data_IF_437718835247
#
_entry.id   IF_437718835247
#
_cell.length_a   1.000
_cell.length_b   1.000
_cell.length_c   1.000
_cell.angle_alpha   90.00
_cell.angle_beta   90.00
_cell.angle_gamma   90.00
#
_symmetry.space_group_name_H-M   'P 1'
#
loop_
_entity.id
_entity.type
_entity.pdbx_description
1 polymer ?
#
# COMPACT_ATOMS: atom_id res chain seq x y z
N UNK A 1 -14.48 19.68 -77.94
CA UNK A 1 -13.56 19.01 -79.37
C UNK A 1 -13.25 17.89 -78.00
N UNK A 2 -14.06 16.64 -78.54
CA UNK A 2 -13.62 15.52 -78.52
C UNK A 2 -13.15 14.66 -77.37
N UNK A 3 -13.85 13.73 -77.00
CA UNK A 3 -14.47 12.22 -76.91
C UNK A 3 -13.02 11.11 -76.79
N UNK A 4 -12.94 10.18 -75.98
CA UNK A 4 -12.87 9.42 -76.32
C UNK A 4 -13.61 8.35 -75.23
N UNK A 5 -14.22 7.31 -75.73
CA UNK A 5 -15.15 5.98 -74.49
C UNK A 5 -14.07 4.75 -75.02
N UNK A 6 -13.91 4.59 -73.68
CA UNK A 6 -13.48 2.95 -74.56
C UNK A 6 -14.05 1.99 -73.29
N UNK A 7 -15.29 0.98 -73.06
CA UNK A 7 -15.50 -0.12 -73.10
C UNK A 7 -14.74 -1.21 -73.20
N UNK A 8 -14.11 -2.46 -72.03
CA UNK A 8 -13.92 -3.44 -72.99
C UNK A 8 -14.50 -4.53 -71.23
N UNK A 9 -15.55 -5.35 -72.12
CA UNK A 9 -15.61 -6.85 -71.44
C UNK A 9 -15.60 -7.86 -70.16
N UNK A 10 -16.33 -8.00 -69.56
CA UNK A 10 -16.46 -9.09 -68.56
C UNK A 10 -16.12 -10.47 -69.55
N UNK A 11 -15.53 -11.74 -68.67
CA UNK A 11 -16.00 -13.11 -69.07
C UNK A 11 -16.64 -13.47 -68.34
N UNK A 12 -17.36 -14.23 -68.10
CA UNK A 12 -18.39 -15.25 -66.85
C UNK A 12 -17.30 -16.61 -67.19
N UNK A 13 -17.44 -17.48 -66.09
CA UNK A 13 -17.33 -18.82 -66.41
C UNK A 13 -17.61 -19.16 -64.69
N UNK A 14 -18.73 -20.11 -65.25
CA UNK A 14 -19.10 -21.46 -64.65
C UNK A 14 -19.12 -22.09 -63.36
N UNK A 15 -19.34 -22.58 -62.89
CA UNK A 15 -20.15 -23.44 -61.76
C UNK A 15 -19.90 -25.09 -61.94
N UNK A 16 -19.17 -25.89 -61.29
CA UNK A 16 -19.26 -26.95 -61.35
C UNK A 16 -18.06 -27.65 -60.26
N UNK A 17 -18.77 -28.04 -59.38
CA UNK A 17 -18.28 -29.09 -58.31
C UNK A 17 -16.90 -29.56 -57.84
N UNK A 18 -16.47 -29.64 -56.77
CA UNK A 18 -15.70 -30.68 -56.00
C UNK A 18 -15.37 -30.74 -54.84
N UNK A 19 -16.01 -31.87 -54.40
CA UNK A 19 -15.50 -32.53 -53.30
C UNK A 19 -15.29 -31.77 -51.62
N UNK A 20 -16.36 -32.16 -50.53
CA UNK A 20 -15.80 -32.03 -49.63
C UNK A 20 -14.62 -33.15 -49.02
N UNK A 21 -13.52 -32.83 -48.34
CA UNK A 21 -12.48 -33.74 -47.99
C UNK A 21 -12.74 -33.20 -46.26
N UNK A 22 -12.76 -33.46 -45.53
CA UNK A 22 -12.34 -33.29 -44.46
C UNK A 22 -11.21 -33.00 -43.78
N UNK A 23 -11.23 -31.71 -43.40
CA UNK A 23 -9.88 -31.25 -42.87
C UNK A 23 -10.28 -30.72 -40.99
N UNK A 24 -9.67 -31.95 -40.19
CA UNK A 24 -9.83 -31.89 -39.01
C UNK A 24 -9.00 -30.41 -38.25
N UNK A 25 -10.10 -29.63 -37.32
CA UNK A 25 -9.07 -28.12 -37.04
C UNK A 25 -8.04 -29.27 -36.18
N UNK A 26 -6.93 -28.30 -35.84
CA UNK A 26 -5.94 -28.73 -35.15
C UNK A 26 -6.46 -28.01 -33.14
N UNK A 27 -6.69 -28.83 -32.36
CA UNK A 27 -7.01 -28.51 -30.60
C UNK A 27 -5.62 -27.92 -30.50
N UNK A 28 -6.02 -26.19 -30.22
CA UNK A 28 -4.63 -25.63 -29.64
C UNK A 28 -5.30 -25.70 -28.37
N UNK A 29 -4.02 -26.50 -27.55
CA UNK A 29 -3.95 -26.57 -26.06
C UNK A 29 -4.16 -24.87 -25.62
N UNK A 30 -5.02 -24.64 -24.29
CA UNK A 30 -4.97 -23.66 -23.74
C UNK A 30 -3.74 -23.38 -23.36
N UNK A 31 -2.62 -22.71 -24.17
CA UNK A 31 -1.44 -21.91 -23.04
C UNK A 31 -2.22 -21.10 -21.68
N UNK A 32 -1.77 -21.87 -20.87
CA UNK A 32 -1.23 -21.02 -19.65
C UNK A 32 -1.55 -19.73 -19.42
N UNK A 33 -2.42 -19.35 -19.04
CA UNK A 33 -2.50 -17.56 -18.64
C UNK A 33 -1.23 -17.00 -17.67
N UNK A 34 -0.82 -16.19 -18.93
CA UNK A 34 0.29 -15.30 -18.31
C UNK A 34 -0.69 -14.13 -17.43
N UNK A 35 -0.24 -14.37 -15.99
CA UNK A 35 -0.80 -13.63 -14.90
C UNK A 35 0.33 -12.18 -15.29
N UNK A 36 -0.35 -11.47 -16.13
CA UNK A 36 0.37 -10.09 -16.41
C UNK A 36 0.31 -8.91 -14.92
N UNK A 37 1.62 -8.86 -14.71
CA UNK A 37 1.82 -8.00 -13.66
C UNK A 37 0.13 -7.17 -13.73
N UNK A 38 -0.27 -6.62 -12.37
CA UNK A 38 -1.09 -5.89 -12.49
C UNK A 38 -0.33 -4.73 -11.32
N UNK A 39 0.75 -3.79 -11.46
CA UNK A 39 1.43 -3.32 -10.34
C UNK A 39 1.54 -2.10 -11.44
N UNK A 40 1.75 -1.41 -12.21
CA UNK A 40 2.21 -0.27 -12.68
C UNK A 40 1.20 1.17 -12.91
N UNK A 41 -0.20 0.87 -13.30
CA UNK A 41 -1.01 1.30 -13.84
C UNK A 41 -1.57 2.58 -12.69
N UNK A 42 -1.61 2.15 -11.37
CA UNK A 42 -2.15 2.90 -10.41
C UNK A 42 -0.94 3.24 -9.05
N UNK A 43 0.12 3.29 -9.27
CA UNK A 43 0.98 3.88 -8.40
C UNK A 43 1.31 5.51 -7.73
N UNK A 44 1.02 5.43 -6.55
CA UNK A 44 1.40 7.05 -6.39
C UNK A 44 2.64 7.69 -6.74
N UNK A 45 2.38 8.67 -6.99
CA UNK A 45 3.83 9.54 -7.11
C UNK A 45 4.92 9.10 -5.43
N UNK A 46 4.00 9.18 -4.00
CA UNK A 46 4.41 8.89 -2.84
C UNK A 46 5.20 7.27 -2.82
N UNK A 47 4.34 5.99 -3.36
CA UNK A 47 5.41 5.17 -3.42
C UNK A 47 5.99 5.25 -4.15
N UNK A 48 6.21 5.52 -5.55
CA UNK A 48 7.74 5.66 -6.00
C UNK A 48 8.46 6.39 -5.67
N UNK A 49 7.94 7.68 -4.86
CA UNK A 49 9.37 8.67 -4.14
C UNK A 49 10.19 7.82 -2.79
N UNK A 50 8.93 6.56 -2.73
CA UNK A 50 9.49 5.82 -1.62
C UNK A 50 10.90 4.88 -1.94
N UNK A 51 10.15 3.86 -2.80
CA UNK A 51 11.03 2.91 -3.77
C UNK A 51 11.89 3.23 -4.02
N UNK A 52 12.30 5.29 -4.58
CA UNK A 52 13.79 5.56 -4.87
C UNK A 52 14.41 5.40 -4.00
N UNK A 53 13.81 6.46 -2.69
CA UNK A 53 14.66 6.55 -1.52
C UNK A 53 15.03 4.97 -0.74
N UNK A 54 14.48 4.00 -0.87
CA UNK A 54 14.88 2.71 -0.30
C UNK A 54 15.55 1.67 -1.38
N UNK A 55 15.42 1.49 -2.50
CA UNK A 55 16.00 1.18 -3.34
C UNK A 55 17.30 1.94 -3.72
N UNK A 56 17.24 3.10 -3.60
CA UNK A 56 18.71 3.74 -4.06
C UNK A 56 19.49 3.62 -5.71
N UNK A 57 20.34 3.94 -6.04
CA UNK A 57 20.50 4.32 -7.12
C UNK A 57 21.46 2.11 -8.06
N UNK A 58 21.79 1.88 -6.85
CA UNK A 58 22.77 0.64 -6.55
C UNK A 58 21.43 -0.37 -6.57
N UNK A 59 20.19 0.04 -5.80
CA UNK A 59 19.60 -1.21 -5.74
C UNK A 59 18.57 -1.29 -6.96
N UNK A 60 18.09 -2.20 -6.56
CA UNK A 60 16.86 -2.67 -7.90
C UNK A 60 15.39 -2.11 -7.82
N UNK A 61 14.34 -1.71 -8.56
CA UNK A 61 13.06 -1.72 -8.82
C UNK A 61 12.38 -2.93 -8.93
N UNK A 62 11.30 -3.30 -7.96
CA UNK A 62 10.28 -3.99 -8.81
C UNK A 62 11.18 -5.76 -9.21
N UNK A 63 11.51 -6.29 -8.32
CA UNK A 63 12.10 -7.38 -8.47
C UNK A 63 11.32 -8.73 -8.18
N UNK A 64 11.11 -9.49 -9.23
CA UNK A 64 11.09 -10.86 -8.76
C UNK A 64 11.48 -11.69 -8.11
N UNK A 65 11.31 -11.97 -6.39
CA UNK A 65 11.53 -12.96 -5.51
C UNK A 65 10.69 -14.05 -5.56
N UNK A 66 11.09 -15.05 -5.74
CA UNK A 66 10.45 -16.58 -5.79
C UNK A 66 8.80 -15.95 -6.68
N UNK A 67 7.71 -16.23 -6.33
CA UNK A 67 6.21 -16.15 -6.86
C UNK A 67 6.04 -14.65 -6.55
N UNK A 68 6.58 -13.84 -5.68
CA UNK A 68 6.33 -12.44 -5.86
C UNK A 68 7.17 -11.04 -6.20
N UNK A 69 6.69 -10.17 -7.09
CA UNK A 69 7.41 -8.84 -7.52
C UNK A 69 7.21 -8.36 -6.01
N UNK A 70 8.53 -7.80 -5.75
CA UNK A 70 8.55 -6.37 -4.57
C UNK A 70 9.26 -5.27 -4.88
N UNK A 71 8.91 -4.55 -4.30
CA UNK A 71 8.85 -3.37 -4.64
C UNK A 71 10.51 -2.23 -4.77
N UNK A 72 11.54 -3.66 -4.10
CA UNK A 72 13.07 -3.03 -4.24
C UNK A 72 13.59 -4.39 -3.65
N UNK A 73 15.06 -4.40 -3.85
CA UNK A 73 16.10 -4.85 -3.26
C UNK A 73 17.12 -4.15 -2.91
N UNK A 74 17.81 -4.06 -1.83
CA UNK A 74 19.10 -3.04 -1.67
C UNK A 74 20.28 -4.18 -2.08
N UNK A 75 21.26 -2.84 -2.69
CA UNK A 75 22.93 -4.40 -2.43
C UNK A 75 23.04 -5.17 -1.79
N UNK A 76 22.67 -4.80 -0.50
CA UNK A 76 22.55 -5.74 0.77
C UNK A 76 22.09 -7.47 0.57
N UNK A 77 20.92 -7.43 -0.74
CA UNK A 77 20.10 -8.31 -0.90
C UNK A 77 18.45 -8.18 0.50
N UNK A 78 18.43 -7.46 0.93
CA UNK A 78 17.42 -7.05 1.86
C UNK A 78 16.02 -6.46 0.85
N UNK A 79 15.15 -7.49 1.02
CA UNK A 79 13.61 -7.28 0.34
C UNK A 79 13.29 -5.94 0.84
N UNK A 80 12.88 -5.15 0.08
CA UNK A 80 12.13 -3.63 0.03
C UNK A 80 10.54 -3.62 -0.19
N UNK A 81 9.63 -3.36 0.74
CA UNK A 81 8.20 -3.70 0.36
C UNK A 81 7.13 -2.50 1.10
N UNK A 82 6.94 -1.82 0.24
CA UNK A 82 5.73 -0.35 0.54
C UNK A 82 4.65 -0.64 0.53
N UNK A 83 4.07 -0.63 1.91
CA UNK A 83 2.53 -0.21 1.96
C UNK A 83 1.94 0.85 2.73
N UNK A 84 1.58 1.74 2.28
CA UNK A 84 0.86 2.86 2.84
C UNK A 84 -0.27 2.63 3.12
N UNK A 85 -0.88 1.67 3.10
CA UNK A 85 -2.32 0.97 3.67
C UNK A 85 -2.35 0.32 4.85
N UNK A 86 -3.32 -0.92 4.89
CA UNK A 86 -3.79 -1.84 5.79
C UNK A 86 -2.41 -3.14 5.28
N UNK A 87 -1.79 -3.73 6.65
CA UNK A 87 -0.98 -4.81 6.19
C UNK A 87 -2.10 -6.29 6.07
N UNK A 88 -2.83 -6.49 6.41
CA UNK A 88 -3.87 -7.58 5.60
C UNK A 88 -3.36 -7.97 4.27
N UNK A 89 -3.85 -6.95 3.17
CA UNK A 89 -3.62 -7.50 1.81
C UNK A 89 -2.13 -8.24 1.65
N UNK A 90 -1.27 -8.01 2.05
CA UNK A 90 0.59 -8.37 1.83
C UNK A 90 0.86 -9.18 2.86
N UNK A 91 -0.54 -9.48 3.83
CA UNK A 91 0.07 -10.59 4.94
C UNK A 91 0.90 -11.60 4.55
N UNK A 92 0.36 -12.35 3.72
CA UNK A 92 0.56 -14.17 3.08
C UNK A 92 2.01 -13.84 2.55
N UNK A 93 2.17 -12.56 1.53
CA UNK A 93 3.53 -12.32 0.39
C UNK A 93 4.68 -12.17 2.10
N UNK A 94 4.68 -11.36 2.80
CA UNK A 94 5.51 -11.16 3.40
C UNK A 94 6.00 -12.52 4.39
N UNK A 95 4.75 -13.39 4.90
CA UNK A 95 5.24 -14.74 5.53
C UNK A 95 6.00 -15.72 4.68
N UNK A 96 5.62 -15.27 3.25
CA UNK A 96 6.53 -16.20 2.17
C UNK A 96 7.89 -15.34 2.06
N UNK A 97 8.23 -14.32 1.67
CA UNK A 97 9.35 -13.16 1.58
C UNK A 97 10.40 -13.61 2.69
N UNK A 98 9.96 -13.82 3.75
CA UNK A 98 10.41 -14.01 5.32
C UNK A 98 11.38 -15.11 5.34
N UNK A 99 11.27 -15.87 4.45
CA UNK A 99 11.51 -17.32 4.37
C UNK A 99 12.60 -17.19 3.34
N UNK A 100 13.45 -16.42 2.54
CA UNK A 100 13.96 -16.15 1.86
C UNK A 100 15.04 -15.38 2.12
N UNK A 101 14.70 -14.24 3.08
CA UNK A 101 15.91 -13.48 3.62
C UNK A 101 15.22 -12.41 4.07
N UNK A 102 15.75 -11.47 4.49
CA UNK A 102 15.34 -10.23 5.28
C UNK A 102 14.89 -9.36 4.49
N UNK A 103 13.31 -8.89 5.42
CA UNK A 103 12.47 -8.02 4.80
C UNK A 103 12.49 -6.74 5.12
N UNK A 104 11.87 -5.58 4.56
CA UNK A 104 11.99 -4.49 5.62
C UNK A 104 10.79 -4.03 4.61
N UNK A 105 9.82 -3.47 5.84
CA UNK A 105 8.16 -3.26 5.11
C UNK A 105 8.04 -2.04 5.65
N UNK A 106 8.06 -0.92 5.01
CA UNK A 106 8.25 0.53 4.47
C UNK A 106 6.87 1.16 4.74
N UNK A 107 6.41 2.03 5.86
CA UNK A 107 4.88 2.38 6.18
C UNK A 107 5.08 3.89 6.82
N UNK A 108 4.72 4.87 5.42
CA UNK A 108 4.15 6.21 5.64
C UNK A 108 3.51 6.64 6.52
N UNK A 109 4.10 7.52 7.67
CA UNK A 109 3.54 8.39 9.31
C UNK A 109 3.59 9.89 8.61
N UNK A 110 2.61 10.08 8.11
CA UNK A 110 2.42 11.35 7.37
C UNK A 110 1.90 12.34 8.42
N UNK A 111 3.02 13.11 9.52
CA UNK A 111 2.86 13.71 10.24
C UNK A 111 2.35 15.28 9.78
N UNK A 112 2.54 15.97 8.67
CA UNK A 112 2.11 16.98 7.87
C UNK A 112 1.60 16.81 6.54
N UNK A 113 0.23 17.63 6.30
CA UNK A 113 -0.46 17.25 5.00
C UNK A 113 -0.30 18.67 4.75
N UNK A 114 -0.30 19.03 3.30
CA UNK A 114 -1.03 19.94 2.56
C UNK A 114 -1.81 19.54 1.86
N UNK A 115 -3.21 20.04 1.58
CA UNK A 115 -3.57 19.89 0.28
C UNK A 115 -4.31 20.66 -0.60
N UNK A 116 -3.80 20.38 -1.75
CA UNK A 116 -3.97 21.41 -3.09
C UNK A 116 -5.25 20.99 -3.69
N UNK A 117 -5.90 21.90 -3.79
CA UNK A 117 -7.03 21.54 -4.99
C UNK A 117 -6.99 22.37 -6.15
N UNK A 118 -7.36 21.68 -7.00
CA UNK A 118 -7.39 22.02 -8.75
C UNK A 118 -8.30 21.82 -9.44
N UNK A 119 -8.84 22.61 -10.23
CA UNK A 119 -9.75 22.59 -11.01
C UNK A 119 -9.73 21.73 -12.72
N UNK A 120 -10.31 21.15 -13.08
CA UNK A 120 -10.64 20.66 -13.88
C UNK A 120 -9.76 20.59 -15.29
N UNK A 121 -9.18 22.10 -15.24
CA UNK A 121 -8.32 22.77 -16.07
C UNK A 121 -7.05 22.63 -15.58
N UNK A 122 -6.37 22.02 -14.50
CA UNK A 122 -5.79 22.05 -13.77
C UNK A 122 -4.77 23.28 -13.03
N UNK A 123 -5.98 24.43 -12.54
CA UNK A 123 -5.49 25.48 -12.15
C UNK A 123 -5.59 25.18 -10.42
N UNK A 124 -4.47 25.50 -9.74
CA UNK A 124 -4.74 26.11 -8.23
C UNK A 124 -5.83 26.59 -7.84
N UNK A 125 -6.69 25.92 -7.29
CA UNK A 125 -7.94 26.97 -6.75
C UNK A 125 -7.46 27.38 -5.24
N UNK A 126 -6.76 26.43 -4.58
CA UNK A 126 -6.36 26.50 -3.23
C UNK A 126 -5.34 25.32 -2.42
N UNK A 127 -4.39 26.10 -1.93
CA UNK A 127 -3.55 25.32 -0.53
C UNK A 127 -3.89 25.41 0.48
N UNK A 128 -4.04 24.56 1.65
CA UNK A 128 -4.21 24.74 3.31
C UNK A 128 -3.91 23.38 3.63
N UNK A 129 -3.08 23.91 4.90
CA UNK A 129 -2.47 22.82 5.68
C UNK A 129 -4.14 21.93 6.63
N UNK A 130 -3.49 20.26 6.36
CA UNK A 130 -5.00 19.56 6.82
C UNK A 130 -5.08 19.87 8.46
N UNK A 131 -5.57 19.26 9.22
CA UNK A 131 -6.08 19.45 10.41
C UNK A 131 -5.27 18.40 11.08
N UNK A 132 -5.32 17.26 10.17
CA UNK A 132 -5.04 15.64 10.88
C UNK A 132 -3.33 15.81 10.47
N UNK A 133 -2.86 15.45 11.89
CA UNK A 133 -1.60 15.51 11.56
C UNK A 133 -1.47 13.70 12.31
N UNK A 134 -0.80 13.15 11.68
CA UNK A 134 0.06 11.66 12.42
C UNK A 134 0.64 11.48 13.21
N UNK A 135 0.59 10.83 13.51
CA UNK A 135 1.66 9.93 14.90
C UNK A 135 2.52 8.64 14.61
N UNK A 136 3.68 8.20 14.97
CA UNK A 136 3.72 7.09 15.43
C UNK A 136 3.20 5.66 15.49
N UNK A 137 1.96 6.03 16.41
CA UNK A 137 0.66 5.15 16.95
C UNK A 137 -0.22 4.60 15.51
N UNK A 138 -0.08 5.31 14.38
CA UNK A 138 -1.18 5.15 13.14
C UNK A 138 -0.82 4.06 12.58
N UNK A 139 0.63 3.20 12.41
CA UNK A 139 1.10 2.29 12.44
C UNK A 139 0.06 0.82 12.84
N UNK A 140 -0.42 1.21 14.20
CA UNK A 140 -1.07 0.03 14.76
C UNK A 140 -2.81 0.15 14.01
N UNK A 141 -2.81 1.17 12.67
CA UNK A 141 -4.43 1.10 12.00
C UNK A 141 -3.99 0.24 10.84
N UNK A 142 -3.27 -0.33 10.50
CA UNK A 142 -2.13 -0.70 9.44
C UNK A 142 -2.00 -2.47 10.12
N UNK A 143 -1.39 -2.27 11.56
CA UNK A 143 -0.92 -3.78 12.19
C UNK A 143 -2.21 -4.73 12.43
N UNK A 144 -3.31 -3.86 12.86
CA UNK A 144 -4.43 -4.40 13.13
C UNK A 144 -5.10 -6.11 12.36
N UNK A 145 -5.09 -5.95 11.42
CA UNK A 145 -5.59 -6.79 10.06
C UNK A 145 -3.67 -7.92 10.07
N UNK A 146 -2.88 -7.71 10.54
CA UNK A 146 -1.91 -8.55 10.50
C UNK A 146 -1.01 -8.40 12.01
N UNK A 147 -1.48 -8.42 13.17
CA UNK A 147 -0.72 -8.10 14.28
C UNK A 147 0.28 -9.38 14.25
N UNK A 148 0.80 -10.47 13.93
CA UNK A 148 1.61 -11.50 13.64
C UNK A 148 2.56 -10.55 12.88
N UNK A 149 2.61 -9.79 12.30
CA UNK A 149 4.18 -9.59 11.15
C UNK A 149 4.58 -8.67 11.91
N UNK A 150 4.30 -7.96 13.42
CA UNK A 150 5.26 -6.79 14.34
C UNK A 150 6.29 -7.60 14.86
N UNK A 151 6.33 -8.51 15.07
CA UNK A 151 7.26 -9.60 15.62
C UNK A 151 8.02 -10.79 14.77
N UNK A 152 7.49 -11.10 13.59
CA UNK A 152 7.90 -11.80 12.69
C UNK A 152 9.49 -12.14 12.55
N UNK A 153 9.70 -13.14 12.46
CA UNK A 153 11.48 -13.63 12.37
C UNK A 153 11.88 -12.89 10.90
N UNK A 154 13.16 -12.01 10.87
CA UNK A 154 13.24 -11.46 9.67
C UNK A 154 12.71 -10.46 9.14
N UNK A 155 11.46 -9.68 9.81
CA UNK A 155 10.75 -8.86 9.03
C UNK A 155 11.51 -7.66 10.03
N UNK A 156 11.55 -6.33 9.66
CA UNK A 156 11.09 -5.26 10.34
C UNK A 156 10.60 -4.36 9.95
N UNK A 157 10.00 -3.81 10.51
CA UNK A 157 8.80 -2.45 9.95
C UNK A 157 9.23 -0.87 10.59
N UNK A 158 9.67 -0.68 9.41
CA UNK A 158 9.98 0.77 9.48
C UNK A 158 9.03 1.67 8.81
N UNK A 159 9.12 2.91 10.12
CA UNK A 159 7.75 4.04 9.62
C UNK A 159 8.66 4.95 9.53
N UNK A 160 8.31 5.44 8.37
CA UNK A 160 8.72 6.80 7.34
C UNK A 160 8.05 7.75 7.88
N UNK A 161 8.70 8.74 8.67
CA UNK A 161 8.07 9.97 9.02
C UNK A 161 8.41 11.31 8.45
N UNK A 162 6.97 11.71 7.81
CA UNK A 162 6.91 12.31 6.51
C UNK A 162 5.66 13.75 6.37
N UNK A 163 6.07 14.50 5.66
CA UNK A 163 5.12 15.44 5.10
C UNK A 163 4.81 15.06 3.93
N UNK A 164 3.63 15.37 3.26
CA UNK A 164 2.74 14.96 2.34
C UNK A 164 2.51 16.33 1.77
N UNK A 165 2.42 16.14 0.32
CA UNK A 165 1.45 17.09 -0.65
C UNK A 165 0.36 16.05 -1.38
N UNK A 166 -0.91 16.56 -0.97
CA UNK A 166 -2.20 15.40 -1.54
C UNK A 166 -2.85 16.49 -2.74
N UNK A 167 -2.47 16.17 -3.45
CA UNK A 167 -3.01 17.00 -4.88
C UNK A 167 -4.91 16.63 -5.36
N UNK A 168 -5.48 17.28 -4.74
CA UNK A 168 -6.99 16.62 -5.36
C UNK A 168 -7.63 17.32 -6.47
N UNK A 169 -8.86 17.04 -6.88
CA UNK A 169 -9.36 17.60 -8.49
C UNK A 169 -11.05 17.65 -8.03
N UNK A 170 -11.40 18.99 -8.06
CA UNK A 170 -13.27 19.28 -7.89
C UNK A 170 -13.42 18.68 -9.76
N UNK A 171 -14.01 17.15 -9.43
CA UNK A 171 -14.02 16.59 -10.86
C UNK A 171 -15.63 15.48 -11.11
N UNK A 172 -16.05 15.93 -9.77
CA UNK A 172 -17.27 15.20 -9.23
C UNK A 172 -17.68 14.06 -8.80
N UNK A 173 -16.34 13.07 -8.71
CA UNK A 173 -16.10 11.56 -8.70
C UNK A 173 -15.66 11.14 -7.52
N UNK A 174 -14.95 12.29 -6.63
CA UNK A 174 -14.61 11.93 -5.08
C UNK A 174 -15.40 11.38 -4.20
N UNK A 175 -15.68 10.91 -3.39
CA UNK A 175 -16.35 10.33 -1.79
C UNK A 175 -17.28 11.35 -1.20
N UNK A 176 -18.74 11.66 -1.13
CA UNK A 176 -19.61 12.15 -0.53
C UNK A 176 -18.75 13.12 0.38
N UNK A 177 -17.87 12.42 1.66
CA UNK A 177 -17.55 13.03 2.61
C UNK A 177 -16.51 14.58 2.07
N UNK A 178 -15.59 14.12 0.55
CA UNK A 178 -15.18 15.41 0.39
C UNK A 178 -16.11 16.23 -1.31
N UNK A 179 -16.96 16.30 -1.09
CA UNK A 179 -18.38 16.96 -1.49
C UNK A 179 -18.15 16.66 -3.65
N UNK A 180 -17.86 15.29 -3.50
CA UNK A 180 -17.50 15.45 -5.38
C UNK A 180 -15.83 15.37 -5.66
N UNK A 181 -15.03 15.87 -4.84
CA UNK A 181 -13.33 16.10 -4.79
C UNK A 181 -13.03 14.53 -4.85
N UNK A 182 -12.38 14.30 -5.77
CA UNK A 182 -11.42 13.33 -5.92
C UNK A 182 -9.47 13.50 -5.15
N UNK A 183 -9.08 12.27 -4.95
CA UNK A 183 -7.77 12.73 -4.95
C UNK A 183 -6.96 11.78 -6.08
N UNK A 184 -6.24 13.13 -6.51
CA UNK A 184 -5.80 12.55 -7.54
C UNK A 184 -4.21 12.25 -7.52
N UNK A 185 -3.93 12.53 -6.43
CA UNK A 185 -2.24 11.89 -6.10
C UNK A 185 -1.62 12.19 -4.70
N UNK A 186 -0.63 12.00 -4.52
CA UNK A 186 0.09 12.16 -3.38
C UNK A 186 1.81 12.13 -3.49
N UNK A 187 2.45 13.09 -2.93
CA UNK A 187 3.74 13.76 -3.17
C UNK A 187 4.51 13.66 -1.91
N UNK A 188 5.86 13.03 -2.24
CA UNK A 188 6.50 13.28 -0.84
C UNK A 188 6.81 14.61 -0.62
N UNK A 189 6.70 15.39 0.02
CA UNK A 189 7.25 16.72 0.80
C UNK A 189 8.65 16.69 1.38
N UNK A 190 8.24 16.25 2.43
CA UNK A 190 9.49 16.11 3.43
C UNK A 190 10.10 14.81 3.86
N UNK A 191 11.11 14.25 4.30
CA UNK A 191 11.11 13.34 4.72
C UNK A 191 12.03 13.98 6.13
N UNK A 192 10.94 12.90 7.47
CA UNK A 192 12.31 13.69 8.45
C UNK A 192 12.91 12.71 9.27
N UNK A 193 13.10 11.45 9.73
CA UNK A 193 13.83 10.31 9.80
C UNK A 193 12.49 8.75 9.78
N UNK A 194 13.20 7.91 10.65
CA UNK A 194 12.38 6.82 10.32
C UNK A 194 12.32 6.28 11.84
N UNK A 195 11.72 5.41 12.15
CA UNK A 195 11.63 4.46 13.75
C UNK A 195 11.12 2.96 12.84
N UNK A 196 12.41 2.05 13.22
CA UNK A 196 12.93 0.60 12.79
C UNK A 196 11.92 0.02 14.07
N UNK A 197 11.29 -0.88 13.68
CA UNK A 197 10.91 -2.00 14.75
C UNK A 197 10.94 -3.13 14.02
N UNK A 198 11.65 -4.13 14.55
CA UNK A 198 12.48 -5.52 14.52
C UNK A 198 12.44 -6.25 15.84
N UNK A 199 12.11 -5.64 17.08
CA UNK A 199 12.06 -6.58 17.94
C UNK A 199 11.11 -5.97 19.12
N UNK A 200 10.66 -6.79 20.34
CA UNK A 200 9.95 -6.91 21.46
C UNK A 200 10.40 -5.61 21.82
N UNK A 201 11.82 -5.34 22.16
CA UNK A 201 11.79 -3.77 22.58
C UNK A 201 11.56 -2.61 22.31
N UNK A 202 11.41 -2.94 20.73
CA UNK A 202 11.46 -1.44 20.11
C UNK A 202 9.86 -0.88 20.33
N UNK A 203 8.81 -1.81 20.40
CA UNK A 203 7.47 -1.34 20.82
C UNK A 203 7.26 -0.79 22.20
N UNK A 204 8.63 -0.51 23.13
CA UNK A 204 7.82 -0.10 24.33
C UNK A 204 7.79 1.31 24.24
N UNK A 205 8.32 1.89 23.39
CA UNK A 205 7.61 3.22 22.80
C UNK A 205 6.53 3.70 22.77
N UNK A 206 5.28 2.83 22.39
CA UNK A 206 3.77 2.77 22.53
C UNK A 206 3.19 2.48 24.28
N UNK A 207 4.05 1.81 25.09
CA UNK A 207 3.21 1.41 26.13
C UNK A 207 4.00 2.40 27.21
N UNK A 208 3.74 4.08 27.16
CA UNK A 208 4.26 4.92 28.36
C UNK A 208 3.62 4.58 29.53
N UNK A 209 4.09 3.70 29.97
CA UNK A 209 3.03 2.97 31.19
C UNK A 209 4.52 2.18 31.93
N UNK A 210 5.21 2.42 33.91
CA UNK A 210 6.02 1.15 33.62
C UNK A 210 5.58 -0.51 34.20
N UNK A 211 5.77 -1.31 34.27
CA UNK A 211 6.13 -2.77 34.12
C UNK A 211 4.93 -2.94 35.15
N UNK A 212 4.45 -2.70 36.49
CA UNK A 212 3.98 -2.88 37.80
C UNK A 212 2.32 -1.69 37.42
N UNK A 213 2.60 -0.82 36.60
CA UNK A 213 1.44 0.49 36.31
C UNK A 213 0.74 -0.62 35.55
N UNK A 214 -0.50 -0.38 36.03
CA UNK A 214 -2.31 -0.76 35.61
C UNK A 214 -2.60 0.26 34.47
N UNK A 215 -2.94 0.37 33.57
CA UNK A 215 -3.29 1.23 33.18
C UNK A 215 -4.72 0.85 32.12
N UNK A 216 -5.82 1.52 31.62
CA UNK A 216 -6.95 1.74 30.78
C UNK A 216 -6.76 1.73 29.23
N UNK A 217 -7.84 1.43 28.25
CA UNK A 217 -7.35 2.31 27.12
C UNK A 217 -7.59 3.99 27.22
N UNK A 218 -8.24 4.74 27.78
CA UNK A 218 -8.66 6.19 28.41
C UNK A 218 -7.03 6.51 28.82
N UNK A 219 -6.63 5.96 29.92
CA UNK A 219 -5.66 6.62 29.77
C UNK A 219 -4.31 6.67 29.03
N UNK A 220 -4.03 5.39 28.34
CA UNK A 220 -3.37 5.08 26.91
C UNK A 220 -3.53 6.28 25.86
N UNK A 221 -4.76 7.13 25.42
CA UNK A 221 -5.39 7.55 24.81
C UNK A 221 -4.55 8.93 25.13
N UNK A 222 -4.76 9.33 26.99
CA UNK A 222 -4.85 10.43 27.02
C UNK A 222 -3.05 10.39 27.09
N UNK A 223 -1.84 9.31 27.73
CA UNK A 223 -0.59 9.64 27.77
C UNK A 223 -0.24 10.07 26.25
N UNK A 224 -0.40 9.27 25.13
CA UNK A 224 0.01 8.89 24.05
C UNK A 224 -0.59 10.13 23.46
N UNK A 225 -1.45 10.81 23.68
CA UNK A 225 -2.39 12.14 22.96
C UNK A 225 -3.27 11.21 21.49
N UNK A 226 -3.62 10.33 21.42
CA UNK A 226 -4.12 9.57 20.96
C UNK A 226 -5.91 9.42 20.89
N UNK A 227 -6.49 9.32 19.88
CA UNK A 227 -7.45 9.07 20.52
C UNK A 227 -8.11 7.63 20.91
N UNK A 228 -9.17 7.18 21.63
CA UNK A 228 -9.57 5.79 22.17
C UNK A 228 -10.17 4.88 20.85
N UNK A 229 -10.26 5.48 19.79
CA UNK A 229 -10.30 4.03 18.67
C UNK A 229 -8.59 3.44 18.69
N UNK A 230 -8.14 4.66 18.29
CA UNK A 230 -6.48 4.00 18.00
C UNK A 230 -5.54 3.45 18.97
N UNK A 231 -5.71 3.92 20.20
CA UNK A 231 -5.88 3.19 21.89
C UNK A 231 -6.30 1.72 21.67
N UNK A 232 -7.66 1.92 21.24
CA UNK A 232 -8.15 0.14 21.29
C UNK A 232 -7.37 -0.83 20.45
N UNK A 233 -7.18 -0.21 19.13
CA UNK A 233 -6.26 -0.83 18.46
C UNK A 233 -5.21 -0.89 18.95
N UNK A 234 -3.72 -0.43 19.39
CA UNK A 234 -2.79 -0.54 19.61
C UNK A 234 -2.58 -1.10 20.54
N UNK A 235 -3.78 -1.20 21.74
CA UNK A 235 -3.52 -2.55 22.87
C UNK A 235 -4.08 -3.99 22.34
N UNK A 236 -5.11 -3.82 21.40
CA UNK A 236 -5.35 -5.20 20.47
C UNK A 236 -4.23 -5.60 19.93
N UNK A 237 -3.24 -5.23 19.21
CA UNK A 237 -2.06 -5.59 18.62
C UNK A 237 -1.14 -6.18 20.03
N UNK A 238 -0.83 -4.75 20.30
CA UNK A 238 0.62 -5.14 21.57
C UNK A 238 -0.20 -6.80 22.31
N UNK A 239 -1.30 -6.67 22.99
CA UNK A 239 -1.61 -7.95 23.30
C UNK A 239 -1.60 -9.29 22.62
N UNK A 240 -1.86 -8.79 20.98
CA UNK A 240 -1.61 -10.38 20.35
C UNK A 240 -0.44 -10.49 19.97
N UNK A 241 1.23 -9.25 20.25
CA UNK A 241 1.88 -10.13 20.10
C UNK A 241 2.80 -10.11 21.77
N UNK A 242 1.89 -10.37 22.48
CA UNK A 242 1.85 -10.54 24.21
C UNK A 242 3.64 -9.76 24.67
N UNK A 243 3.36 -8.54 24.61
CA UNK A 243 3.48 -7.02 25.53
C UNK A 243 2.92 -6.59 26.38
N UNK A 244 1.57 -6.79 25.97
CA UNK A 244 0.53 -6.60 26.99
C UNK A 244 -0.39 -7.68 27.30
N UNK A 245 -1.25 -7.43 28.56
CA UNK A 245 -1.57 -8.44 29.03
C UNK A 245 -2.64 -7.68 29.94
N UNK A 246 -4.24 -8.24 29.68
CA UNK A 246 -5.53 -7.80 30.50
C UNK A 246 -5.50 -8.46 31.71
N UNK A 247 -5.49 -7.70 32.67
CA UNK A 247 -4.79 -8.39 34.36
C UNK A 247 -6.43 -8.58 34.90
N UNK A 248 -7.52 -7.51 34.35
CA UNK A 248 -9.13 -7.77 35.00
C UNK A 248 -10.04 -6.45 34.06
N UNK A 249 -10.89 -5.97 34.79
CA UNK A 249 -11.88 -5.34 34.19
C UNK A 249 -12.21 -4.18 36.21
N UNK A 250 -12.39 -3.08 35.62
CA UNK A 250 -12.53 -1.86 36.70
C UNK A 250 -14.03 -1.08 35.52
N UNK A 251 -14.75 -1.31 36.15
CA UNK A 251 -16.23 -1.30 36.00
C UNK A 251 -16.30 -1.56 34.58
N UNK A 252 -16.52 -0.77 33.45
CA UNK A 252 -16.65 -1.51 32.07
C UNK A 252 -15.26 -1.41 31.22
N UNK A 253 -14.29 -1.08 31.82
CA UNK A 253 -13.23 -1.14 31.26
C UNK A 253 -11.89 -1.92 31.90
N UNK A 254 -11.46 -2.52 30.16
CA UNK A 254 -10.21 -3.64 31.11
C UNK A 254 -8.86 -2.72 31.61
N UNK A 255 -8.63 -3.18 31.80
CA UNK A 255 -7.07 -2.70 32.84
C UNK A 255 -6.26 -3.97 32.05
N UNK A 256 -5.21 -3.17 31.77
CA UNK A 256 -3.62 -3.62 30.84
C UNK A 256 -2.61 -3.64 31.65
N UNK A 257 -1.32 -4.34 31.98
CA UNK A 257 -0.31 -4.17 32.31
C UNK A 257 0.83 -4.02 31.25
N UNK A 258 1.57 -4.30 31.65
CA UNK A 258 3.05 -4.43 30.42
C UNK A 258 3.70 -5.78 31.26
N UNK A 259 3.74 -6.83 30.11
CA UNK A 259 4.51 -7.79 30.28
C UNK A 259 6.22 -7.75 30.19
#
# INVERSE_FOLDING_TARGET
>A
MLTNKSSINKPSIDKSSINKSSIRKPTISKSSKNKTSIGTKNESSLHNALKFRYSGIEGSTEKQVGDYVCDGLTSEGEIIEIQIGSFGPIKEKIKKLVQTGKVRLIHPIVIKKHIELYDLNNNLLYRRKSPRAGKPWDVFNALIYAPELGLLKNLSIELAVIDVVEKRVNDGKGSWRRKGVSISDRFLDVWHHSIVLSRRGDYNQFIPFKKDESFTVRNLAKKAGINATLARKTLYVLAKMNLVEKTGKQANAFIYKRK
#
